data_IF_875560850815
#
_entry.id   IF_875560850815
#
_cell.length_a   1.000
_cell.length_b   1.000
_cell.length_c   1.000
_cell.angle_alpha   90.00
_cell.angle_beta   90.00
_cell.angle_gamma   90.00
#
_symmetry.space_group_name_H-M   'P 1'
#
loop_
_entity.id
_entity.type
_entity.pdbx_description
1 polymer ?
#
# COMPACT_ATOMS: atom_id res chain seq x y z
N UNK A 1 7.40 55.12 21.58
CA UNK A 1 7.78 54.11 20.61
C UNK A 1 7.82 52.65 21.03
N UNK A 2 7.22 51.78 20.14
CA UNK A 2 7.22 51.27 19.18
C UNK A 2 7.99 49.65 19.95
N UNK A 3 7.55 48.66 19.99
CA UNK A 3 6.49 48.03 19.50
C UNK A 3 7.20 46.77 19.06
N UNK A 4 7.21 45.93 19.72
CA UNK A 4 7.34 44.69 18.83
C UNK A 4 6.53 42.96 19.45
N UNK A 5 5.11 43.11 19.19
CA UNK A 5 4.31 41.57 19.34
C UNK A 5 4.82 41.08 18.29
N UNK A 6 5.40 39.99 18.81
CA UNK A 6 5.48 39.20 17.85
C UNK A 6 4.05 38.02 17.42
N UNK A 7 4.13 38.50 16.54
CA UNK A 7 2.66 37.52 16.01
C UNK A 7 2.83 36.19 15.93
N UNK A 8 2.78 35.49 16.97
CA UNK A 8 2.48 34.04 16.11
C UNK A 8 1.48 34.39 15.15
N UNK A 9 1.35 34.19 14.40
CA UNK A 9 0.37 33.30 13.15
C UNK A 9 1.31 31.83 13.74
N UNK A 10 0.14 31.41 14.06
CA UNK A 10 0.07 29.49 13.76
C UNK A 10 -0.19 29.65 12.52
N UNK A 11 0.51 29.25 11.64
CA UNK A 11 0.85 28.89 10.28
C UNK A 11 -0.68 28.18 9.93
N UNK A 12 -1.76 28.51 9.28
CA UNK A 12 -2.58 27.54 9.31
C UNK A 12 -2.45 26.61 8.61
N UNK A 13 -1.99 25.59 9.05
CA UNK A 13 -1.62 24.46 8.15
C UNK A 13 -2.81 24.27 7.33
N UNK A 14 -2.78 23.99 5.55
CA UNK A 14 -4.19 23.94 4.62
C UNK A 14 -4.45 22.51 4.85
N UNK A 15 -5.55 22.12 4.81
CA UNK A 15 -6.32 21.35 4.15
C UNK A 15 -5.59 20.47 3.43
N UNK A 16 -5.46 19.36 3.28
CA UNK A 16 -4.64 18.18 2.44
C UNK A 16 -5.79 17.32 1.60
N UNK A 17 -5.85 17.37 0.65
CA UNK A 17 -6.75 16.16 -0.11
C UNK A 17 -6.26 15.63 -1.71
N UNK A 18 -6.44 14.22 -0.98
CA UNK A 18 -6.02 13.17 -1.18
C UNK A 18 -7.21 12.26 -2.45
N UNK A 19 -6.58 12.14 -3.49
CA UNK A 19 -7.69 11.79 -4.79
C UNK A 19 -7.42 10.00 -5.11
N UNK A 20 -7.55 8.89 -4.38
CA UNK A 20 -7.12 8.05 -4.70
C UNK A 20 -7.57 6.60 -4.86
N UNK A 21 -7.32 5.34 -5.12
CA UNK A 21 -7.85 4.15 -4.81
C UNK A 21 -7.13 4.14 -3.48
N UNK A 22 -7.09 2.74 -2.44
CA UNK A 22 -6.92 1.80 -0.71
C UNK A 22 -6.12 1.22 -1.42
N UNK A 23 -6.57 0.32 -2.64
CA UNK A 23 -5.55 -1.08 -2.68
C UNK A 23 -4.29 -0.76 -2.63
N UNK A 24 -3.73 0.28 -3.53
CA UNK A 24 -2.33 0.40 -4.32
C UNK A 24 -1.95 1.79 -3.28
N UNK A 25 -2.72 2.92 -2.79
CA UNK A 25 -2.17 4.08 -2.39
C UNK A 25 -2.08 3.58 -0.71
N UNK A 26 -1.00 3.75 0.06
CA UNK A 26 -0.60 3.17 1.02
C UNK A 26 -1.11 4.54 2.31
N UNK A 27 -0.63 6.04 1.35
CA UNK A 27 -1.22 6.89 2.46
C UNK A 27 -2.64 7.20 2.71
N UNK A 28 -3.53 6.65 1.29
CA UNK A 28 -5.33 6.66 1.39
C UNK A 28 -5.64 5.66 2.37
N UNK A 29 -4.90 4.47 2.55
CA UNK A 29 -5.49 3.50 3.01
C UNK A 29 -5.41 3.56 4.95
N UNK A 30 -3.96 4.28 5.00
CA UNK A 30 -3.61 4.46 6.16
C UNK A 30 -4.63 6.01 6.70
N UNK A 31 -4.82 6.66 5.88
CA UNK A 31 -5.71 8.08 6.55
C UNK A 31 -7.15 7.45 6.80
N UNK A 32 -7.55 6.62 6.40
CA UNK A 32 -9.23 5.73 6.24
C UNK A 32 -9.15 4.48 6.53
N UNK A 33 -8.49 3.84 6.76
CA UNK A 33 -8.41 2.11 7.05
C UNK A 33 -9.34 1.46 6.42
N UNK A 34 -9.82 2.42 5.04
CA UNK A 34 -11.16 1.48 4.10
C UNK A 34 -10.32 1.06 2.56
N UNK A 35 -10.99 0.00 2.54
CA UNK A 35 -10.37 -0.58 1.34
C UNK A 35 -11.19 -0.34 0.19
N UNK A 36 -10.56 0.18 -1.23
CA UNK A 36 -11.84 0.37 -1.95
C UNK A 36 -10.73 0.52 -3.43
N UNK A 37 -11.21 -0.11 -4.51
CA UNK A 37 -10.73 -0.34 -5.50
C UNK A 37 -10.82 1.18 -7.10
N UNK A 38 -11.77 1.98 -6.84
CA UNK A 38 -11.99 3.07 -6.89
C UNK A 38 -11.63 3.86 -6.59
N UNK A 39 -11.30 5.02 -7.28
CA UNK A 39 -10.84 6.09 -6.47
C UNK A 39 -12.06 6.59 -6.06
N UNK A 40 -11.47 7.47 -4.57
CA UNK A 40 -12.56 8.19 -3.90
C UNK A 40 -11.90 9.60 -2.91
N UNK A 41 -12.25 10.79 -2.30
CA UNK A 41 -11.81 11.82 -1.99
C UNK A 41 -11.99 11.35 -0.62
N UNK A 42 -10.57 11.88 -0.16
CA UNK A 42 -10.53 12.51 1.76
C UNK A 42 -9.70 13.50 1.55
N UNK A 43 -10.11 14.46 2.63
CA UNK A 43 -10.12 15.74 2.92
C UNK A 43 -9.63 15.60 4.60
N UNK A 44 -8.20 15.98 4.65
CA UNK A 44 -7.67 16.51 5.66
C UNK A 44 -8.13 17.51 6.11
N UNK A 45 -8.92 17.89 7.34
CA UNK A 45 -9.34 19.31 7.35
C UNK A 45 -8.59 19.50 9.60
N UNK A 46 -7.64 20.39 8.89
CA UNK A 46 -6.81 21.07 10.39
C UNK A 46 -7.85 21.31 11.42
N UNK A 47 -7.69 20.83 12.61
CA UNK A 47 -9.08 21.28 13.31
C UNK A 47 -10.21 20.66 13.55
N UNK A 48 -10.80 20.10 12.25
CA UNK A 48 -11.75 19.44 12.28
C UNK A 48 -11.91 18.00 12.05
N UNK A 49 -12.98 17.12 12.15
CA UNK A 49 -13.36 15.23 11.58
C UNK A 49 -12.70 15.59 10.19
N UNK A 50 -11.79 14.42 9.75
CA UNK A 50 -11.48 14.80 8.45
C UNK A 50 -12.73 14.32 7.85
N UNK A 51 -12.86 13.96 6.48
CA UNK A 51 -13.88 14.31 5.52
C UNK A 51 -13.57 13.02 4.41
N UNK A 52 -14.48 12.01 4.39
CA UNK A 52 -14.50 10.89 3.23
C UNK A 52 -15.41 10.81 2.55
N UNK A 53 -15.85 11.02 0.81
CA UNK A 53 -16.23 10.96 0.12
C UNK A 53 -15.93 10.09 -0.54
N UNK A 54 -17.28 9.12 -1.02
CA UNK A 54 -17.29 8.12 -1.62
C UNK A 54 -18.50 7.66 -2.86
N UNK A 55 -18.19 6.59 -3.81
CA UNK A 55 -19.33 6.59 -4.08
C UNK A 55 -20.60 5.56 -3.43
N UNK A 56 -21.48 6.20 -4.17
CA UNK A 56 -22.69 5.04 -3.67
C UNK A 56 -22.95 4.10 -3.28
N UNK A 57 -21.96 3.04 -3.96
CA UNK A 57 -21.79 1.76 -3.65
C UNK A 57 -20.86 1.23 -2.87
N UNK A 58 -20.02 2.60 -2.51
CA UNK A 58 -19.15 2.51 -1.69
C UNK A 58 -19.74 2.82 0.03
N UNK A 59 -20.60 3.44 0.11
CA UNK A 59 -20.90 4.23 1.22
C UNK A 59 -21.05 3.67 2.73
N UNK A 60 -22.17 2.48 2.26
CA UNK A 60 -22.13 1.85 3.59
C UNK A 60 -21.50 0.90 4.22
N UNK A 61 -20.40 0.64 2.96
CA UNK A 61 -18.75 0.02 3.74
C UNK A 61 -18.08 0.69 4.57
N UNK A 62 -17.62 1.47 3.48
CA UNK A 62 -17.02 3.33 4.42
C UNK A 62 -17.30 3.45 5.45
N UNK A 63 -18.84 3.84 5.85
CA UNK A 63 -19.66 3.69 7.10
C UNK A 63 -19.23 2.73 8.14
N UNK A 64 -18.98 1.44 7.96
CA UNK A 64 -18.45 0.79 9.26
C UNK A 64 -16.96 -0.03 8.94
N UNK A 65 -16.32 0.51 7.62
CA UNK A 65 -14.93 -0.58 7.54
C UNK A 65 -14.34 1.28 8.29
N UNK A 66 -14.32 2.26 7.63
CA UNK A 66 -13.24 3.25 8.00
C UNK A 66 -13.07 3.58 9.23
N UNK A 67 -12.34 4.56 9.82
CA UNK A 67 -11.88 5.23 10.93
C UNK A 67 -12.39 6.90 10.99
N UNK A 68 -12.50 7.09 9.53
CA UNK A 68 -13.13 8.34 9.14
C UNK A 68 -14.82 8.54 9.64
N UNK A 69 -15.04 9.55 10.38
CA UNK A 69 -16.54 9.65 11.45
C UNK A 69 -17.42 10.07 10.03
N UNK A 70 -16.69 11.14 9.27
CA UNK A 70 -17.62 12.04 7.95
C UNK A 70 -17.67 11.49 6.80
N UNK A 71 -18.78 10.73 6.24
CA UNK A 71 -18.80 10.13 5.17
C UNK A 71 -19.86 10.74 4.90
N UNK A 72 -19.46 10.86 3.19
CA UNK A 72 -20.53 11.39 2.47
C UNK A 72 -20.66 10.59 1.25
N UNK A 73 -21.77 10.54 0.03
CA UNK A 73 -21.98 10.18 -0.99
C UNK A 73 -21.11 11.02 -2.22
N UNK A 74 -20.84 10.65 -2.88
CA UNK A 74 -20.88 11.66 -3.81
C UNK A 74 -22.17 11.73 -5.00
N UNK A 75 -23.38 11.05 -4.55
CA UNK A 75 -24.96 10.99 -5.00
C UNK A 75 -25.26 12.34 -4.67
N UNK A 76 -24.99 12.99 -3.13
CA UNK A 76 -25.01 14.10 -2.49
C UNK A 76 -25.17 15.15 -3.50
N UNK A 77 -24.14 15.10 -3.76
CA UNK A 77 -23.46 16.32 -5.17
C UNK A 77 -24.16 16.46 -6.28
N UNK A 78 -24.68 15.03 -7.08
CA UNK A 78 -25.14 14.91 -7.88
C UNK A 78 -24.65 13.61 -8.76
N UNK A 79 -25.97 13.53 -10.09
CA UNK A 79 -25.90 12.28 -10.49
C UNK A 79 -24.44 12.52 -11.79
N UNK A 80 -23.93 11.29 -11.97
CA UNK A 80 -22.77 11.15 -13.10
C UNK A 80 -21.73 12.63 -13.08
N UNK A 81 -21.43 12.84 -12.12
CA UNK A 81 -20.28 14.02 -11.65
C UNK A 81 -19.22 13.90 -11.80
N UNK A 82 -18.27 14.39 -12.89
CA UNK A 82 -17.20 14.24 -12.85
C UNK A 82 -16.00 14.46 -11.28
N UNK A 83 -15.13 14.06 -11.29
CA UNK A 83 -14.12 13.94 -10.18
C UNK A 83 -13.97 15.16 -9.55
N UNK A 84 -13.71 16.49 -11.12
CA UNK A 84 -13.43 17.61 -10.69
C UNK A 84 -14.38 17.83 -10.44
N UNK A 85 -15.90 18.04 -10.48
CA UNK A 85 -16.72 18.73 -10.20
C UNK A 85 -17.60 18.68 -9.33
N UNK A 86 -17.21 17.28 -8.17
CA UNK A 86 -16.90 16.62 -7.04
C UNK A 86 -15.95 17.55 -6.03
N UNK A 87 -14.65 17.89 -6.76
CA UNK A 87 -13.83 18.19 -6.04
C UNK A 87 -14.06 19.57 -5.62
N UNK A 88 -14.67 20.12 -6.13
CA UNK A 88 -14.60 22.18 -6.56
C UNK A 88 -15.78 22.41 -5.32
N UNK A 89 -17.04 21.28 -5.81
CA UNK A 89 -18.53 21.36 -5.38
C UNK A 89 -17.97 21.43 -3.80
N UNK A 90 -17.47 20.08 -3.20
CA UNK A 90 -16.70 20.07 -1.56
C UNK A 90 -16.30 21.20 -1.18
N UNK A 91 -15.36 21.40 -1.97
CA UNK A 91 -14.48 22.75 -1.58
C UNK A 91 -15.07 24.03 -1.29
N UNK A 92 -16.17 24.08 -2.08
CA UNK A 92 -16.49 25.54 -1.57
C UNK A 92 -17.93 25.49 -0.63
N UNK A 93 -18.31 24.30 -0.73
CA UNK A 93 -19.33 24.16 0.54
C UNK A 93 -18.30 24.20 2.09
N UNK A 94 -17.43 23.25 1.50
CA UNK A 94 -16.25 23.59 2.94
C UNK A 94 -15.52 25.18 3.19
N UNK A 95 -16.15 25.87 2.50
CA UNK A 95 -15.31 26.88 2.37
C UNK A 95 -13.40 27.28 2.04
N UNK A 96 -13.26 26.22 1.48
CA UNK A 96 -11.71 26.01 1.06
C UNK A 96 -11.03 26.66 0.01
N UNK A 97 -10.63 27.42 0.17
CA UNK A 97 -9.48 28.04 -0.84
C UNK A 97 -8.11 27.70 -1.27
N UNK A 98 -7.79 26.84 -0.34
CA UNK A 98 -6.14 26.70 -0.88
C UNK A 98 -6.58 25.11 -0.52
N UNK A 99 -5.22 24.23 -1.25
CA UNK A 99 -5.37 23.21 -0.84
C UNK A 99 -3.70 22.61 -1.01
N UNK A 100 -3.20 21.33 -0.05
CA UNK A 100 -2.26 20.56 -0.37
C UNK A 100 -2.37 19.60 -0.95
N UNK A 101 -1.50 18.94 -1.75
CA UNK A 101 -1.88 17.58 -2.67
C UNK A 101 -0.71 17.01 -2.76
N UNK A 102 -0.81 15.43 -2.49
CA UNK A 102 0.44 14.81 -2.52
C UNK A 102 1.48 15.00 -4.18
N UNK A 103 2.52 14.49 -4.52
CA UNK A 103 2.91 14.62 -5.57
C UNK A 103 2.59 13.66 -6.23
N UNK A 104 1.40 12.25 -6.30
CA UNK A 104 0.73 11.38 -7.28
C UNK A 104 -0.69 12.50 -7.65
N UNK A 105 -1.21 13.35 -7.25
CA UNK A 105 -2.37 13.87 -7.39
C UNK A 105 -2.23 14.06 -8.99
N UNK A 106 -3.53 13.81 -9.62
CA UNK A 106 -3.89 13.73 -11.27
C UNK A 106 -3.50 15.41 -11.65
N UNK A 107 -2.40 15.81 -12.30
CA UNK A 107 -2.34 17.19 -12.72
C UNK A 107 -3.44 17.60 -13.00
N UNK A 108 -3.97 16.85 -14.30
CA UNK A 108 -5.34 17.64 -14.74
C UNK A 108 -6.33 17.84 -13.54
N UNK A 109 -6.77 17.62 -12.30
CA UNK A 109 -7.30 17.51 -11.64
C UNK A 109 -7.00 18.92 -10.72
N UNK A 110 -5.80 18.67 -10.83
CA UNK A 110 -4.66 20.19 -10.17
C UNK A 110 -5.26 21.54 -10.86
N UNK A 111 -5.30 21.40 -12.05
CA UNK A 111 -5.43 22.55 -13.29
C UNK A 111 -7.08 22.99 -13.42
N UNK A 112 -7.61 21.46 -13.50
CA UNK A 112 -9.05 22.02 -13.02
C UNK A 112 -9.60 22.94 -11.97
N UNK A 113 -9.28 22.61 -10.61
CA UNK A 113 -9.30 22.78 -9.01
C UNK A 113 -8.70 24.42 -9.07
N UNK A 114 -7.58 24.29 -9.13
CA UNK A 114 -6.71 25.93 -10.20
C UNK A 114 -7.76 26.38 -11.00
N UNK A 115 -8.32 26.22 -12.13
CA UNK A 115 -8.75 27.06 -12.78
C UNK A 115 -10.51 27.88 -12.44
N UNK A 116 -11.07 26.92 -10.96
CA UNK A 116 -11.90 27.21 -10.59
C UNK A 116 -11.55 28.63 -9.19
N UNK A 117 -10.52 29.04 -8.94
CA UNK A 117 -9.66 30.01 -8.15
C UNK A 117 -9.43 29.40 -6.88
N UNK A 118 -9.24 28.16 -6.88
CA UNK A 118 -8.57 27.23 -5.30
C UNK A 118 -7.11 26.76 -5.47
N UNK A 119 -6.63 27.53 -4.24
CA UNK A 119 -4.96 27.30 -4.66
C UNK A 119 -4.57 25.84 -4.51
N UNK A 120 -3.48 25.45 -5.39
CA UNK A 120 -3.46 24.09 -5.50
C UNK A 120 -1.80 24.31 -4.79
N UNK A 121 -1.41 23.14 -3.64
CA UNK A 121 0.04 23.53 -3.62
C UNK A 121 0.54 22.19 -3.38
N UNK A 122 1.45 21.89 -4.02
CA UNK A 122 2.07 20.21 -4.08
C UNK A 122 2.52 20.15 -2.72
N UNK A 123 2.63 18.98 -1.89
CA UNK A 123 3.76 18.56 -1.09
C UNK A 123 4.46 17.06 -1.21
N UNK A 124 5.16 17.32 -1.13
CA UNK A 124 6.66 16.19 -1.43
C UNK A 124 6.33 15.26 -0.12
N UNK A 125 6.05 15.19 1.10
CA UNK A 125 5.92 14.38 2.10
C UNK A 125 3.98 14.71 2.35
N UNK A 126 3.09 13.73 2.79
CA UNK A 126 2.05 14.13 3.73
C UNK A 126 1.67 13.96 4.91
N UNK A 127 1.02 14.63 5.75
CA UNK A 127 1.50 13.98 7.19
C UNK A 127 1.27 12.52 7.58
N UNK A 128 0.89 11.76 7.10
CA UNK A 128 0.38 10.03 7.46
C UNK A 128 1.76 9.67 6.54
N UNK A 129 2.74 9.95 6.01
CA UNK A 129 4.41 9.82 5.51
C UNK A 129 4.98 9.69 6.72
N UNK A 130 4.85 10.26 7.51
CA UNK A 130 5.56 10.73 8.24
C UNK A 130 4.85 10.04 9.71
N UNK A 131 3.49 10.20 9.83
CA UNK A 131 2.87 9.15 11.00
C UNK A 131 3.22 7.39 10.61
N UNK A 132 3.28 7.09 9.51
CA UNK A 132 3.65 5.92 9.01
C UNK A 132 5.11 5.22 9.03
N UNK A 133 6.05 6.26 9.88
CA UNK A 133 7.71 5.80 9.92
C UNK A 133 7.37 5.06 11.73
N UNK A 134 6.67 5.48 12.40
CA UNK A 134 6.52 5.03 14.03
C UNK A 134 5.14 3.90 13.66
N UNK A 135 5.40 3.33 14.24
CA UNK A 135 4.49 2.09 14.42
C UNK A 135 3.31 1.79 15.68
N UNK A 136 2.47 2.03 15.61
CA UNK A 136 1.50 1.46 16.43
C UNK A 136 1.35 -0.16 17.00
N UNK A 137 0.90 -0.50 17.64
CA UNK A 137 0.93 -2.25 18.30
C UNK A 137 -0.13 -3.00 17.23
N UNK A 138 -1.22 -2.29 16.87
CA UNK A 138 -1.99 -3.40 15.85
C UNK A 138 -1.16 -3.16 14.65
N UNK A 139 -0.39 -1.89 14.23
CA UNK A 139 0.73 -2.22 13.00
C UNK A 139 1.65 -3.21 13.04
N UNK A 140 2.03 -3.03 14.30
CA UNK A 140 3.30 -4.39 14.70
C UNK A 140 2.65 -5.21 14.76
N UNK A 141 1.60 -6.04 15.09
CA UNK A 141 0.59 -6.92 15.15
C UNK A 141 0.75 -7.61 13.71
N UNK A 142 -0.42 -6.94 13.09
CA UNK A 142 0.23 -6.87 11.63
C UNK A 142 1.26 -6.90 10.98
N UNK A 143 2.67 -6.90 10.86
CA UNK A 143 3.57 -7.14 11.01
C UNK A 143 4.43 -8.53 11.31
N UNK A 144 3.78 -9.19 12.55
CA UNK A 144 4.06 -9.71 12.84
C UNK A 144 3.58 -10.81 11.86
N UNK A 145 2.34 -10.84 12.35
CA UNK A 145 1.19 -11.99 10.82
C UNK A 145 2.23 -11.82 10.37
N UNK A 146 2.33 -10.93 8.83
CA UNK A 146 2.59 -11.06 8.08
C UNK A 146 4.35 -11.94 8.18
N UNK A 147 4.89 -11.76 9.27
CA UNK A 147 6.11 -12.40 9.40
C UNK A 147 5.91 -14.01 9.45
N UNK A 148 4.90 -14.45 10.21
CA UNK A 148 4.68 -15.59 10.62
C UNK A 148 4.32 -16.06 9.06
N UNK A 149 3.10 -15.51 8.27
CA UNK A 149 3.36 -16.68 7.09
C UNK A 149 4.65 -16.39 6.19
N UNK A 150 5.66 -14.80 6.39
CA UNK A 150 6.81 -15.23 5.35
C UNK A 150 7.35 -16.68 6.17
N UNK A 151 7.30 -16.89 7.55
CA UNK A 151 8.04 -18.10 7.78
C UNK A 151 7.43 -19.54 7.78
N UNK A 152 6.54 -19.57 7.32
CA UNK A 152 5.54 -20.34 7.28
C UNK A 152 6.20 -20.75 5.45
N UNK A 153 5.80 -20.41 4.41
CA UNK A 153 6.47 -20.17 3.66
C UNK A 153 7.85 -20.49 3.10
N UNK A 154 8.44 -19.73 3.65
CA UNK A 154 10.07 -20.60 3.99
C UNK A 154 10.42 -21.94 4.21
N UNK A 155 9.59 -21.95 5.38
CA UNK A 155 9.41 -23.59 5.73
C UNK A 155 9.46 -24.66 5.18
N UNK A 156 8.28 -23.99 4.16
CA UNK A 156 7.76 -25.10 3.07
C UNK A 156 8.77 -25.40 2.14
N UNK A 157 9.65 -24.44 1.68
CA UNK A 157 10.52 -24.38 0.55
C UNK A 157 12.11 -25.15 0.95
N UNK A 158 12.28 -24.76 2.19
CA UNK A 158 12.99 -25.20 3.05
C UNK A 158 13.23 -26.89 2.66
N UNK A 159 11.88 -27.11 4.01
CA UNK A 159 11.45 -28.62 3.82
C UNK A 159 11.07 -29.13 2.15
N UNK A 160 11.00 -29.02 1.18
CA UNK A 160 10.81 -29.73 -0.10
C UNK A 160 12.50 -29.67 -0.58
N UNK A 161 13.53 -28.51 -0.25
CA UNK A 161 14.82 -28.67 -0.80
C UNK A 161 15.59 -29.39 0.55
N UNK A 162 15.49 -30.11 1.56
CA UNK A 162 16.06 -30.45 2.42
C UNK A 162 15.66 -32.30 2.37
N UNK A 163 14.55 -32.48 1.51
CA UNK A 163 14.41 -34.07 1.47
C UNK A 163 14.23 -34.15 -0.16
N UNK A 164 14.88 -33.32 -1.42
CA UNK A 164 15.25 -33.17 -2.13
C UNK A 164 16.56 -34.38 -2.45
N UNK A 165 16.47 -35.32 -3.25
CA UNK A 165 18.06 -36.29 -3.50
C UNK A 165 18.54 -35.62 -4.49
N UNK A 166 19.51 -36.16 -4.85
CA UNK A 166 20.92 -35.54 -5.52
C UNK A 166 20.47 -36.58 -7.06
N UNK A 167 20.58 -35.99 -7.73
CA UNK A 167 20.87 -37.17 -9.04
C UNK A 167 21.91 -36.67 -9.71
N UNK A 168 23.33 -36.72 -9.95
CA UNK A 168 24.71 -35.81 -10.94
C UNK A 168 24.16 -34.58 -10.41
N UNK A 169 24.37 -33.61 -10.59
CA UNK A 169 24.11 -31.79 -10.35
C UNK A 169 23.00 -31.88 -10.17
N UNK A 170 21.68 -32.06 -10.01
CA UNK A 170 20.34 -31.90 -9.83
C UNK A 170 19.79 -32.33 -8.66
N UNK A 171 19.14 -31.43 -8.19
CA UNK A 171 18.38 -31.81 -6.72
C UNK A 171 16.84 -32.28 -7.68
N UNK A 172 16.48 -33.32 -6.85
CA UNK A 172 15.37 -34.25 -7.57
C UNK A 172 13.98 -34.42 -6.70
N UNK A 173 13.03 -34.21 -6.86
CA UNK A 173 11.73 -34.03 -6.14
C UNK A 173 10.71 -35.59 -6.76
N UNK A 174 10.28 -36.19 -6.11
CA UNK A 174 9.57 -37.73 -6.36
C UNK A 174 10.01 -37.86 -8.06
N UNK A 175 11.67 -37.94 -8.13
CA UNK A 175 11.86 -38.73 -9.71
C UNK A 175 12.17 -37.30 -10.63
N UNK A 176 11.59 -36.27 -10.63
CA UNK A 176 11.65 -34.67 -11.51
C UNK A 176 12.61 -33.95 -10.93
N UNK A 177 13.23 -33.58 -12.00
CA UNK A 177 14.38 -31.84 -11.24
C UNK A 177 12.92 -31.10 -10.47
N UNK A 178 13.87 -30.94 -9.47
CA UNK A 178 13.65 -29.56 -8.70
C UNK A 178 14.07 -28.65 -8.94
N UNK A 179 12.78 -27.39 -9.58
CA UNK A 179 13.04 -26.44 -9.84
C UNK A 179 13.04 -24.50 -9.27
N UNK A 180 13.14 -23.87 -9.37
CA UNK A 180 12.84 -22.82 -9.09
C UNK A 180 11.43 -22.19 -9.10
N UNK A 181 10.72 -22.58 -10.21
CA UNK A 181 9.53 -22.21 -10.40
C UNK A 181 8.10 -23.34 -9.57
N UNK A 182 9.22 -24.82 -8.95
CA UNK A 182 8.35 -25.33 -8.57
C UNK A 182 8.34 -25.56 -6.96
N UNK A 183 9.12 -24.54 -6.42
CA UNK A 183 9.48 -23.65 -5.20
C UNK A 183 8.92 -22.69 -4.99
N UNK A 184 8.79 -21.52 -6.03
CA UNK A 184 8.28 -20.74 -5.66
C UNK A 184 6.52 -20.85 -5.96
N UNK A 185 5.81 -22.01 -6.47
CA UNK A 185 4.72 -22.08 -6.45
C UNK A 185 4.16 -22.52 -5.47
N UNK A 186 5.38 -23.29 -4.26
CA UNK A 186 5.30 -24.05 -2.99
C UNK A 186 4.71 -23.11 -2.42
N UNK A 187 5.29 -22.09 -2.31
CA UNK A 187 5.81 -20.77 -1.53
C UNK A 187 4.51 -20.14 -1.70
N UNK A 188 4.35 -19.51 -2.42
CA UNK A 188 3.02 -18.74 -3.28
C UNK A 188 2.02 -19.60 -2.75
N UNK A 189 1.58 -20.70 -2.81
CA UNK A 189 0.28 -21.54 -1.83
C UNK A 189 0.47 -21.30 -0.75
N UNK A 190 1.59 -21.44 -0.15
CA UNK A 190 1.83 -21.25 1.33
C UNK A 190 1.38 -19.51 1.91
N UNK A 191 1.54 -18.78 0.75
CA UNK A 191 1.71 -17.01 1.52
C UNK A 191 -0.50 -17.38 1.16
N UNK A 192 -0.74 -17.76 0.09
CA UNK A 192 -2.12 -17.63 -0.29
C UNK A 192 -2.84 -18.22 1.12
N UNK A 193 -2.69 -19.60 1.45
CA UNK A 193 -3.20 -20.28 2.82
C UNK A 193 -2.89 -19.35 3.62
N UNK A 194 -1.97 -18.03 4.04
CA UNK A 194 -2.19 -17.79 5.00
C UNK A 194 -2.66 -16.36 4.68
N UNK A 195 -3.21 -16.09 3.91
CA UNK A 195 -3.94 -14.87 4.03
C UNK A 195 -3.16 -13.83 3.41
N UNK A 196 -2.48 -13.59 2.62
CA UNK A 196 -1.04 -12.66 2.00
C UNK A 196 -1.11 -12.64 0.16
N UNK A 197 -0.99 -11.67 0.02
CA UNK A 197 -0.90 -11.38 -1.71
C UNK A 197 0.72 -11.22 -2.13
N UNK A 198 0.97 -11.02 -3.37
CA UNK A 198 2.39 -10.91 -4.05
C UNK A 198 1.89 -9.44 -5.16
N UNK A 199 2.27 -8.67 -4.36
CA UNK A 199 1.97 -7.16 -5.49
C UNK A 199 2.94 -7.23 -5.90
N UNK A 200 4.53 -6.96 -5.00
CA UNK A 200 5.69 -6.85 -5.81
C UNK A 200 6.54 -7.41 -6.63
N UNK A 201 5.70 -8.56 -7.07
CA UNK A 201 6.87 -9.62 -8.01
C UNK A 201 6.29 -10.78 -6.95
N UNK A 202 7.28 -11.68 -7.73
CA UNK A 202 7.72 -13.49 -7.83
C UNK A 202 8.43 -13.06 -6.53
N UNK A 203 7.91 -14.52 -5.37
CA UNK A 203 9.28 -14.88 -4.97
C UNK A 203 10.54 -15.07 -5.96
N UNK A 204 11.84 -14.81 -5.07
CA UNK A 204 12.93 -14.89 -5.60
C UNK A 204 13.46 -16.18 -5.10
N UNK A 205 13.93 -17.15 -5.90
CA UNK A 205 15.00 -18.59 -5.96
C UNK A 205 15.96 -18.84 -6.62
N UNK A 206 16.67 -18.19 -6.97
CA UNK A 206 17.76 -18.35 -7.07
C UNK A 206 19.07 -19.47 -7.00
N UNK A 207 19.88 -19.86 -7.88
CA UNK A 207 20.59 -21.26 -7.39
C UNK A 207 22.00 -21.15 -8.56
N UNK A 208 23.00 -21.32 -7.73
CA UNK A 208 24.50 -21.44 -8.21
C UNK A 208 24.79 -19.58 -8.66
N UNK A 209 25.57 -19.69 -9.99
CA UNK A 209 25.18 -17.98 -10.13
C UNK A 209 24.92 -16.95 -10.06
N UNK A 210 22.83 -17.62 -10.55
CA UNK A 210 22.05 -16.51 -10.30
C UNK A 210 21.75 -15.97 -8.96
N UNK A 211 22.10 -16.86 -7.80
CA UNK A 211 22.19 -16.49 -6.64
C UNK A 211 23.02 -15.06 -6.01
N UNK A 212 24.07 -14.76 -7.06
CA UNK A 212 24.83 -13.55 -6.98
C UNK A 212 24.42 -12.37 -7.71
N UNK A 213 23.02 -12.34 -8.32
CA UNK A 213 22.23 -11.31 -8.91
C UNK A 213 21.44 -10.55 -7.76
N UNK A 214 21.35 -9.34 -7.26
CA UNK A 214 19.93 -9.58 -6.32
C UNK A 214 18.74 -9.35 -6.57
N UNK A 215 18.91 -8.87 -8.10
CA UNK A 215 17.13 -8.57 -8.98
C UNK A 215 16.78 -10.19 -9.95
N UNK A 216 17.88 -11.37 -10.10
CA UNK A 216 17.39 -12.30 -10.66
C UNK A 216 16.24 -13.64 -10.03
N UNK A 217 15.35 -13.26 -10.18
CA UNK A 217 14.39 -14.01 -9.59
C UNK A 217 14.66 -16.08 -9.21
N UNK A 218 15.50 -16.19 -10.42
CA UNK A 218 15.78 -17.67 -10.48
C UNK A 218 14.79 -18.44 -11.36
N UNK A 219 15.67 -19.00 -12.07
CA UNK A 219 14.82 -20.39 -13.35
C UNK A 219 15.56 -21.47 -13.70
N UNK A 220 14.87 -22.86 -13.59
CA UNK A 220 14.68 -23.97 -14.13
C UNK A 220 15.44 -24.53 -13.08
N UNK A 221 16.22 -26.12 -13.47
CA UNK A 221 16.76 -27.15 -11.98
C UNK A 221 17.77 -26.35 -10.98
N UNK A 222 17.50 -26.75 -9.89
CA UNK A 222 17.92 -26.50 -8.78
C UNK A 222 19.44 -27.38 -9.21
N UNK A 223 20.80 -27.14 -7.98
CA UNK A 223 22.20 -27.77 -8.43
C UNK A 223 21.93 -28.52 -6.97
N UNK A 224 22.96 -29.15 -6.76
CA UNK A 224 23.36 -29.88 -6.07
C UNK A 224 24.74 -29.43 -5.54
N UNK A 225 25.12 -28.78 -4.60
CA UNK A 225 25.81 -28.67 -3.90
C UNK A 225 25.97 -27.22 -4.30
N UNK A 226 25.29 -26.07 -4.75
CA UNK A 226 25.25 -24.60 -5.54
C UNK A 226 24.38 -23.87 -4.15
N UNK A 227 24.68 -22.31 -3.78
CA UNK A 227 23.92 -21.88 -2.76
C UNK A 227 22.77 -21.57 -3.63
N UNK A 228 21.74 -21.59 -2.72
CA UNK A 228 20.15 -21.51 -3.23
C UNK A 228 19.69 -20.05 -2.31
N UNK A 229 19.37 -18.93 -2.99
CA UNK A 229 18.91 -17.87 -2.22
C UNK A 229 17.32 -17.83 -2.30
N UNK A 230 16.57 -17.91 -1.31
CA UNK A 230 15.52 -17.78 -1.55
C UNK A 230 14.77 -16.04 -0.53
N UNK A 231 14.18 -15.19 -1.22
CA UNK A 231 13.84 -14.05 -0.85
C UNK A 231 12.26 -14.16 -0.83
N UNK A 232 11.09 -13.83 -0.05
CA UNK A 232 10.29 -13.82 0.33
C UNK A 232 9.49 -12.24 0.99
N UNK A 233 8.73 -11.95 -0.05
CA UNK A 233 8.19 -10.52 0.82
C UNK A 233 6.88 -10.51 0.43
N UNK A 234 6.06 -11.02 1.47
CA UNK A 234 4.44 -11.11 0.97
C UNK A 234 3.69 -9.59 1.77
N UNK A 235 2.42 -9.83 1.42
CA UNK A 235 1.89 -8.46 1.61
C UNK A 235 0.06 -9.14 2.26
N UNK A 236 -0.05 -8.70 3.89
CA UNK A 236 -1.48 -9.45 3.88
C UNK A 236 -2.50 -8.65 2.85
N UNK A 237 -3.51 -9.23 2.95
CA UNK A 237 -4.48 -8.98 1.44
C UNK A 237 -5.79 -7.94 2.81
N UNK A 238 -5.87 -7.89 3.76
CA UNK A 238 -6.63 -6.84 4.19
C UNK A 238 -5.93 -5.96 5.03
N UNK A 239 -4.54 -6.44 6.15
CA UNK A 239 -4.13 -5.58 6.61
C UNK A 239 -3.23 -4.54 6.28
N UNK A 240 -2.66 -4.88 4.97
CA UNK A 240 -1.68 -4.68 3.92
C UNK A 240 -0.26 -4.19 4.79
N UNK A 241 -0.34 -4.78 5.32
CA UNK A 241 1.41 -5.24 5.99
C UNK A 241 2.13 -6.27 5.38
N UNK A 242 3.39 -5.40 5.63
CA UNK A 242 4.39 -6.87 4.45
C UNK A 242 5.50 -7.49 5.64
N UNK A 243 5.87 -8.11 5.07
CA UNK A 243 7.32 -8.81 5.76
C UNK A 243 8.11 -8.79 4.36
N UNK A 244 9.33 -9.35 4.63
CA UNK A 244 10.65 -9.26 3.69
C UNK A 244 11.86 -10.08 4.58
N UNK A 245 11.78 -11.30 4.08
CA UNK A 245 12.70 -12.07 4.48
C UNK A 245 13.54 -13.19 3.06
N UNK A 246 14.77 -13.05 3.45
CA UNK A 246 15.86 -13.69 2.79
C UNK A 246 16.71 -15.18 3.70
N UNK A 247 17.21 -15.63 2.80
CA UNK A 247 17.52 -16.81 3.23
C UNK A 247 18.70 -17.40 2.68
#
# INVERSE_FOLDING_TARGET
MTGNKMRNTTAMTKPLLLVSESMRNADMYYATRFLASDPFMYLHRPHEDNLLIVSQMEYERARKESRVKEIRSSLEYGYDLKMEELIFTVLREEGIHAIEVPGYFPLYLAEAVLGEGIDVVPVEDVIMTREREVKNEQEITAIQKAQRACETAMARALTIITHATVNGEFLMEHGEHLTSERIKADIEHALIDSGCALDSGEPIVACGAAAADPHCTGQGPLLANEPIIIDIFPRLKVERYCADMAL
#
